data_IF_928721298673
#
_entry.id   IF_928721298673
#
_cell.length_a   1.000
_cell.length_b   1.000
_cell.length_c   1.000
_cell.angle_alpha   90.00
_cell.angle_beta   90.00
_cell.angle_gamma   90.00
#
_symmetry.space_group_name_H-M   'P 1'
#
loop_
_entity.id
_entity.type
_entity.pdbx_description
1 polymer ?
#
# COMPACT_ATOMS: atom_id res chain seq x y z
N UNK A 1 51.89 14.54 -0.40
CA UNK A 1 51.12 13.52 -0.68
C UNK A 1 52.19 12.25 -0.87
N UNK A 2 53.50 12.41 -0.43
CA UNK A 2 54.30 11.26 -0.72
C UNK A 2 55.21 10.45 0.80
N UNK A 3 54.55 10.62 1.26
CA UNK A 3 54.85 9.74 2.74
C UNK A 3 54.35 8.65 3.39
N UNK A 4 53.59 8.20 2.90
CA UNK A 4 52.59 6.93 3.43
C UNK A 4 53.15 5.37 2.31
N UNK A 5 54.10 5.50 1.13
CA UNK A 5 54.26 4.29 0.26
C UNK A 5 55.42 3.74 1.22
N UNK A 6 56.39 4.70 2.03
CA UNK A 6 57.52 3.63 2.41
C UNK A 6 56.92 2.75 4.00
N UNK A 7 55.84 2.08 4.25
CA UNK A 7 55.66 1.84 5.48
C UNK A 7 55.60 0.37 4.59
N UNK A 8 54.79 0.04 3.60
CA UNK A 8 54.67 -0.98 3.26
C UNK A 8 55.58 -2.07 2.62
N UNK A 9 56.65 -1.46 2.11
CA UNK A 9 58.00 -2.46 1.74
C UNK A 9 58.96 -2.81 2.76
N UNK A 10 59.17 -3.00 4.09
CA UNK A 10 60.15 -3.41 5.02
C UNK A 10 59.60 -4.53 5.92
N UNK A 11 58.44 -5.05 5.25
CA UNK A 11 57.98 -5.88 5.72
C UNK A 11 57.82 -7.79 5.38
N UNK A 12 58.47 -7.42 3.96
CA UNK A 12 58.26 -8.76 3.11
C UNK A 12 59.43 -9.72 3.05
N UNK A 13 60.65 -8.41 3.89
CA UNK A 13 61.83 -9.39 4.32
C UNK A 13 62.54 -10.39 5.59
N UNK A 14 61.58 -10.97 5.74
CA UNK A 14 61.97 -11.95 6.70
C UNK A 14 61.27 -13.21 6.78
N UNK A 15 61.39 -14.19 6.14
CA UNK A 15 60.99 -15.36 5.90
C UNK A 15 61.07 -16.32 7.15
N UNK A 16 59.98 -16.86 7.95
CA UNK A 16 60.20 -17.41 9.38
C UNK A 16 58.71 -17.93 8.77
N UNK A 17 57.98 -19.47 8.50
CA UNK A 17 57.10 -20.01 9.09
C UNK A 17 56.98 -21.07 10.28
N UNK A 18 55.72 -20.47 10.84
CA UNK A 18 55.50 -21.72 11.95
C UNK A 18 53.65 -22.07 11.65
N UNK A 19 53.49 -23.19 11.93
CA UNK A 19 52.08 -23.75 11.43
C UNK A 19 51.11 -24.09 13.22
N UNK A 20 49.91 -24.41 13.45
CA UNK A 20 49.02 -25.17 14.10
C UNK A 20 47.75 -24.09 14.06
N UNK A 21 46.52 -24.79 13.68
CA UNK A 21 45.53 -25.60 14.14
C UNK A 21 44.24 -24.87 15.13
N UNK A 22 43.18 -24.99 14.23
CA UNK A 22 41.81 -24.85 14.30
C UNK A 22 40.99 -24.42 15.86
N UNK A 23 39.59 -23.88 15.71
CA UNK A 23 38.85 -23.96 14.66
C UNK A 23 37.63 -22.58 15.83
N UNK A 24 36.73 -22.01 14.56
CA UNK A 24 35.28 -21.53 14.89
C UNK A 24 34.83 -20.83 16.43
N UNK A 25 34.49 -19.82 16.59
CA UNK A 25 33.15 -19.16 16.81
C UNK A 25 33.57 -17.53 16.93
N UNK A 26 32.23 -17.22 16.87
CA UNK A 26 31.74 -15.47 17.52
C UNK A 26 32.64 -14.38 17.03
N UNK A 27 32.40 -13.61 15.77
CA UNK A 27 31.60 -12.66 16.03
C UNK A 27 30.91 -12.23 15.20
N UNK A 28 29.78 -12.25 15.70
CA UNK A 28 28.69 -11.66 14.68
C UNK A 28 29.11 -10.28 14.91
N UNK A 29 29.00 -9.67 13.60
CA UNK A 29 29.89 -8.02 13.52
C UNK A 29 28.66 -7.87 13.68
N UNK A 30 28.20 -6.99 15.26
CA UNK A 30 26.82 -5.73 15.17
C UNK A 30 27.35 -4.93 14.03
N UNK A 31 25.97 -5.02 13.44
CA UNK A 31 25.42 -4.11 12.29
C UNK A 31 25.37 -3.51 13.07
N UNK A 32 26.01 -1.85 13.00
CA UNK A 32 25.64 -0.05 13.67
C UNK A 32 24.47 0.07 12.83
N UNK A 33 23.08 -0.02 13.42
CA UNK A 33 21.86 0.73 12.60
C UNK A 33 22.43 2.09 12.95
N UNK A 34 22.23 2.69 11.32
CA UNK A 34 22.38 4.03 11.65
C UNK A 34 20.97 5.21 12.08
N UNK A 35 22.03 5.78 13.10
CA UNK A 35 21.75 6.76 14.13
C UNK A 35 20.62 7.79 13.04
N UNK A 36 19.63 7.90 13.03
CA UNK A 36 19.02 8.93 12.40
C UNK A 36 17.70 9.00 12.71
N UNK A 37 17.00 10.26 12.01
CA UNK A 37 14.91 9.89 12.17
C UNK A 37 14.96 8.86 11.50
N UNK A 38 13.97 7.68 11.73
CA UNK A 38 13.61 6.94 10.99
C UNK A 38 12.07 7.83 10.62
N UNK A 39 11.72 7.28 9.43
CA UNK A 39 10.66 7.58 8.48
C UNK A 39 9.35 6.67 8.64
N UNK A 40 8.38 6.61 9.44
CA UNK A 40 7.06 5.44 9.24
C UNK A 40 5.95 6.40 8.76
N UNK A 41 5.75 5.52 7.94
CA UNK A 41 4.60 6.20 6.80
C UNK A 41 3.41 5.48 7.31
N UNK A 42 2.66 6.52 8.39
CA UNK A 42 1.24 6.16 8.75
C UNK A 42 0.13 5.77 7.75
N UNK A 43 -0.05 5.64 6.58
CA UNK A 43 -0.88 5.74 5.79
C UNK A 43 -0.85 4.26 4.87
N UNK A 44 0.44 3.68 5.15
CA UNK A 44 0.54 2.29 4.42
C UNK A 44 -0.58 1.39 5.12
N UNK A 45 -0.82 0.42 3.84
CA UNK A 45 -1.91 -0.24 3.71
C UNK A 45 -1.60 -1.51 4.83
N UNK A 46 0.21 -2.18 4.53
CA UNK A 46 0.48 -3.02 4.92
C UNK A 46 0.46 -2.84 6.40
N UNK A 47 0.34 -1.77 7.01
CA UNK A 47 0.72 -1.30 8.41
C UNK A 47 -0.94 -1.34 8.79
N UNK A 48 -2.17 -1.45 8.46
CA UNK A 48 -3.52 -1.13 8.22
C UNK A 48 -4.23 -0.13 8.36
N UNK A 49 -3.21 1.29 7.37
CA UNK A 49 -3.97 2.09 6.91
C UNK A 49 -5.02 1.38 6.01
N UNK A 50 -6.32 2.48 5.80
CA UNK A 50 -7.81 2.30 5.00
C UNK A 50 -7.97 3.60 4.32
N UNK A 51 -8.48 3.38 3.05
CA UNK A 51 -9.25 4.48 2.21
C UNK A 51 -10.72 4.36 2.98
N UNK A 52 -10.97 5.21 3.61
CA UNK A 52 -12.22 5.57 3.74
C UNK A 52 -13.09 6.07 2.69
N UNK A 53 -13.69 4.75 2.38
CA UNK A 53 -14.49 4.94 0.54
C UNK A 53 -16.03 5.74 1.09
N UNK A 54 -16.45 5.86 2.16
CA UNK A 54 -17.81 6.70 2.28
C UNK A 54 -17.90 8.04 2.15
N UNK A 55 -16.21 8.27 2.55
CA UNK A 55 -16.02 9.65 2.94
C UNK A 55 -15.00 10.38 1.62
N UNK A 56 -14.58 9.32 0.82
CA UNK A 56 -13.67 9.74 -0.32
C UNK A 56 -14.79 9.78 -1.38
N UNK A 57 -14.46 10.53 -2.62
CA UNK A 57 -14.78 10.89 -3.96
C UNK A 57 -15.11 9.50 -4.67
N UNK A 58 -15.92 8.97 -5.33
CA UNK A 58 -15.87 7.74 -6.02
C UNK A 58 -14.60 7.35 -6.93
N UNK A 59 -14.29 6.02 -6.95
CA UNK A 59 -12.91 5.48 -7.39
C UNK A 59 -13.38 4.57 -8.32
N UNK A 60 -12.39 4.40 -9.63
CA UNK A 60 -12.39 3.58 -10.93
C UNK A 60 -11.64 1.91 -10.15
N UNK A 61 -11.31 2.29 -9.05
CA UNK A 61 -11.13 0.92 -8.14
C UNK A 61 -12.10 0.14 -6.93
N UNK A 62 -12.95 0.67 -7.23
CA UNK A 62 -14.24 0.24 -6.49
C UNK A 62 -15.19 -0.05 -7.88
N UNK A 63 -15.03 -1.81 -8.13
CA UNK A 63 -15.63 -2.26 -8.09
C UNK A 63 -17.22 -3.03 -7.88
N UNK A 64 -18.34 -3.30 -9.15
CA UNK A 64 -19.42 -3.67 -8.47
C UNK A 64 -19.72 -5.62 -7.69
N UNK A 65 -18.62 -5.90 -8.60
CA UNK A 65 -18.63 -7.99 -8.42
C UNK A 65 -17.45 -7.91 -7.29
N UNK A 66 -17.11 -7.04 -6.49
CA UNK A 66 -16.82 -7.72 -4.87
C UNK A 66 -15.18 -7.98 -4.28
N UNK A 67 -14.35 -6.85 -5.59
CA UNK A 67 -13.09 -6.78 -5.16
C UNK A 67 -12.80 -5.60 -5.10
N UNK A 68 -12.73 -4.25 -3.78
CA UNK A 68 -12.48 -3.05 -3.44
C UNK A 68 -10.40 -3.07 -3.82
N UNK A 69 -10.21 -2.53 -4.74
CA UNK A 69 -8.74 -2.33 -4.90
C UNK A 69 -8.78 -0.72 -4.40
N UNK A 70 -9.34 -0.13 -3.60
CA UNK A 70 -8.91 1.55 -3.66
C UNK A 70 -7.74 1.57 -2.83
N UNK A 71 -7.56 0.43 -1.78
CA UNK A 71 -6.16 0.96 -0.68
C UNK A 71 -5.28 0.58 -1.82
N UNK A 72 -4.65 0.01 -3.12
CA UNK A 72 -3.55 -0.28 -3.82
C UNK A 72 -3.03 1.53 -3.94
N UNK A 73 -3.88 2.71 -3.88
CA UNK A 73 -3.45 3.84 -3.66
C UNK A 73 -2.25 4.19 -2.19
N UNK A 74 -2.61 3.33 -1.05
CA UNK A 74 -1.94 3.19 0.53
C UNK A 74 -0.70 2.09 0.52
N UNK A 75 -0.39 1.41 -0.95
CA UNK A 75 0.19 0.35 -0.32
C UNK A 75 1.60 0.51 -0.75
N UNK A 76 2.38 0.57 0.37
CA UNK A 76 3.84 1.34 0.18
C UNK A 76 4.77 0.39 -0.77
N UNK A 77 5.37 1.17 -1.51
CA UNK A 77 6.46 0.36 -2.72
C UNK A 77 7.35 1.54 -3.12
N UNK A 78 8.76 0.96 -3.82
CA UNK A 78 9.07 2.05 -3.98
C UNK A 78 8.62 2.82 -5.54
N UNK A 79 8.16 1.91 -6.53
CA UNK A 79 7.40 2.69 -7.42
C UNK A 79 5.88 1.95 -7.31
N UNK A 80 4.93 2.70 -7.78
CA UNK A 80 3.68 2.60 -8.28
C UNK A 80 3.00 1.88 -9.44
N UNK A 81 2.77 0.85 -9.82
CA UNK A 81 2.16 0.34 -11.47
C UNK A 81 1.67 1.78 -11.94
N UNK A 82 1.57 1.40 -13.33
CA UNK A 82 0.26 3.28 -14.03
C UNK A 82 -0.69 2.26 -14.07
N UNK A 83 -0.86 1.44 -14.13
CA UNK A 83 -2.66 0.38 -13.94
C UNK A 83 -3.44 0.86 -12.37
N UNK A 84 -2.67 1.17 -11.41
CA UNK A 84 -3.67 0.77 -10.35
C UNK A 84 -3.50 1.96 -9.75
N UNK A 85 -3.44 3.05 -10.34
CA UNK A 85 -3.85 4.54 -9.83
C UNK A 85 -5.38 4.63 -9.14
N UNK A 86 -5.75 4.84 -8.15
CA UNK A 86 -6.99 5.77 -7.49
C UNK A 86 -8.01 6.77 -8.56
N UNK A 87 -8.73 6.70 -9.60
CA UNK A 87 -9.19 7.73 -10.33
C UNK A 87 -10.36 8.23 -9.73
N UNK A 88 -10.03 9.53 -9.68
CA UNK A 88 -11.92 10.06 -9.98
C UNK A 88 -12.47 10.98 -11.07
N UNK A 89 -13.70 11.01 -11.03
CA UNK A 89 -14.10 12.09 -12.17
C UNK A 89 -14.33 13.15 -11.57
N UNK A 90 -14.50 13.23 -10.45
CA UNK A 90 -15.34 14.31 -9.96
C UNK A 90 -14.73 15.58 -10.03
N UNK A 91 -14.85 16.69 -10.01
CA UNK A 91 -14.17 17.70 -9.96
C UNK A 91 -13.09 18.45 -9.13
N UNK A 92 -13.88 17.78 -7.91
CA UNK A 92 -12.69 18.64 -7.09
C UNK A 92 -12.39 17.24 -6.09
N UNK A 93 -11.45 16.04 -6.85
CA UNK A 93 -11.68 14.88 -5.96
C UNK A 93 -11.01 14.81 -4.51
N UNK A 94 -11.73 14.09 -3.53
CA UNK A 94 -11.42 14.00 -2.31
C UNK A 94 -10.67 12.13 -1.83
N UNK A 95 -9.83 12.03 -1.27
CA UNK A 95 -9.27 11.62 -0.94
C UNK A 95 -9.33 11.14 1.06
N UNK A 96 -9.67 10.13 1.74
CA UNK A 96 -9.86 10.43 3.20
C UNK A 96 -9.41 8.46 3.21
N UNK A 97 -8.22 9.10 3.91
CA UNK A 97 -7.51 7.97 4.63
C UNK A 97 -7.56 7.70 6.25
N UNK A 98 -7.84 6.60 6.61
CA UNK A 98 -7.93 6.36 8.37
C UNK A 98 -6.21 5.68 8.12
N UNK A 99 -5.14 6.44 9.49
CA UNK A 99 -3.82 6.01 9.32
C UNK A 99 -3.62 5.08 10.26
N UNK A 100 -2.84 3.97 9.91
CA UNK A 100 -2.65 3.02 10.60
C UNK A 100 -2.52 2.60 12.47
N UNK A 101 -2.16 4.37 12.77
CA UNK A 101 -2.16 4.47 14.00
C UNK A 101 -2.00 6.59 14.25
N UNK A 102 -2.87 6.67 15.65
CA UNK A 102 -3.04 8.22 15.87
C UNK A 102 -0.79 8.50 15.61
N UNK A 103 -0.72 9.92 15.06
CA UNK A 103 0.51 10.13 14.95
C UNK A 103 0.92 11.62 14.86
N UNK A 104 1.84 12.23 14.80
CA UNK A 104 2.11 13.67 14.51
C UNK A 104 2.72 14.03 13.44
N UNK A 105 2.09 14.15 12.37
CA UNK A 105 2.49 14.15 11.29
C UNK A 105 3.67 15.22 10.95
N UNK A 106 4.79 14.98 9.93
CA UNK A 106 5.74 16.07 9.93
C UNK A 106 5.32 16.69 8.55
N UNK A 107 5.25 15.62 7.56
CA UNK A 107 5.13 16.05 5.58
C UNK A 107 4.55 14.61 5.44
N UNK A 108 3.85 15.14 4.16
CA UNK A 108 3.13 13.98 3.61
C UNK A 108 4.04 13.89 2.04
N UNK A 109 3.92 12.98 1.63
CA UNK A 109 4.40 13.22 -0.03
C UNK A 109 3.49 12.34 -1.15
N UNK A 110 3.25 12.95 -2.24
CA UNK A 110 2.76 12.04 -3.19
C UNK A 110 3.74 11.64 -4.30
N UNK A 111 3.56 10.33 -4.51
CA UNK A 111 4.02 9.49 -5.75
C UNK A 111 3.28 9.47 -7.33
N UNK A 112 3.81 9.53 -8.70
CA UNK A 112 2.99 9.05 -9.65
C UNK A 112 3.65 8.18 -9.98
N UNK A 113 3.06 6.80 -11.11
CA UNK A 113 4.16 6.12 -11.67
C UNK A 113 4.98 6.71 -12.78
N UNK A 114 5.99 5.87 -12.59
CA UNK A 114 7.15 6.33 -13.79
C UNK A 114 6.50 7.04 -15.13
N UNK A 115 7.00 8.37 -15.74
CA UNK A 115 6.41 8.89 -16.43
C UNK A 115 8.19 9.70 -16.90
N UNK A 116 8.30 10.45 -18.30
CA UNK A 116 9.09 10.70 -19.20
C UNK A 116 8.54 11.98 -18.98
N UNK A 117 9.74 12.73 -18.90
CA UNK A 117 9.75 14.32 -18.88
C UNK A 117 8.73 15.00 -18.86
N UNK A 118 7.17 14.43 -18.92
CA UNK A 118 6.09 15.13 -18.97
C UNK A 118 5.37 14.42 -18.10
N UNK A 119 4.61 15.76 -16.67
CA UNK A 119 3.71 14.89 -16.32
C UNK A 119 2.54 14.36 -16.87
N UNK A 120 1.71 13.35 -16.57
CA UNK A 120 0.40 13.03 -16.95
C UNK A 120 -0.67 13.83 -16.91
N UNK A 121 -1.15 14.50 -17.74
CA UNK A 121 -2.71 15.44 -17.93
C UNK A 121 -3.58 14.86 -16.51
N UNK A 122 -4.12 13.40 -16.30
CA UNK A 122 -4.44 13.30 -14.93
C UNK A 122 -4.03 13.10 -13.64
N UNK A 123 -2.68 13.64 -13.60
CA UNK A 123 -2.25 13.52 -12.39
C UNK A 123 -2.13 14.94 -11.58
N UNK A 124 -2.58 15.13 -10.16
CA UNK A 124 -2.72 16.23 -9.56
C UNK A 124 -1.84 16.96 -9.56
N UNK A 125 -1.98 18.10 -9.59
CA UNK A 125 -0.67 19.43 -9.26
C UNK A 125 -1.04 20.11 -8.21
N UNK A 126 -2.40 20.20 -7.65
CA UNK A 126 -2.10 20.93 -6.38
C UNK A 126 -3.47 20.43 -5.64
N UNK A 127 -2.95 20.29 -4.66
CA UNK A 127 -3.34 19.57 -3.54
C UNK A 127 -3.27 20.20 -1.90
N UNK A 128 -4.32 20.12 -1.08
CA UNK A 128 -4.49 20.66 -0.03
C UNK A 128 -4.34 18.92 1.33
N UNK A 129 -3.98 19.40 2.19
CA UNK A 129 -4.16 17.86 3.09
C UNK A 129 -4.53 18.37 4.63
N UNK A 130 -5.91 18.23 4.89
CA UNK A 130 -6.34 19.02 6.36
C UNK A 130 -6.34 17.57 7.32
N UNK A 131 -6.44 17.56 8.25
CA UNK A 131 -6.55 16.59 9.84
C UNK A 131 -8.18 16.27 9.53
N UNK A 132 -8.77 15.87 9.83
CA UNK A 132 -9.90 15.34 10.19
C UNK A 132 -10.28 14.87 11.90
N UNK A 133 -11.13 16.29 12.26
CA UNK A 133 -11.20 16.14 13.72
C UNK A 133 -12.58 15.46 14.01
N UNK A 134 -13.32 14.95 13.41
CA UNK A 134 -14.77 13.80 13.76
C UNK A 134 -14.63 12.68 12.71
N UNK A 135 -15.53 11.67 12.84
CA UNK A 135 -15.27 10.44 12.27
C UNK A 135 -15.56 10.94 10.72
N UNK A 136 -16.80 11.36 10.18
CA UNK A 136 -17.30 11.94 8.79
C UNK A 136 -16.19 12.84 8.82
N UNK A 137 -14.89 13.26 9.05
CA UNK A 137 -14.67 14.69 8.58
C UNK A 137 -14.97 16.07 8.27
N UNK A 138 -16.45 16.32 8.83
CA UNK A 138 -17.20 17.38 8.49
C UNK A 138 -16.18 18.56 9.37
N UNK A 139 -15.93 18.59 10.70
CA UNK A 139 -14.83 19.49 10.88
C UNK A 139 -13.32 19.02 10.62
N UNK A 140 -12.72 19.85 10.20
CA UNK A 140 -10.87 19.71 10.26
C UNK A 140 -10.32 20.64 10.31
N UNK A 141 -8.93 20.77 9.97
CA UNK A 141 -8.31 21.73 10.56
C UNK A 141 -6.64 21.17 9.33
N UNK A 142 -6.51 22.21 7.95
CA UNK A 142 -5.39 22.26 7.59
C UNK A 142 -3.71 21.98 8.22
N UNK A 143 -3.67 20.74 7.76
CA UNK A 143 -1.71 20.20 7.50
C UNK A 143 -1.14 21.23 6.78
N UNK A 144 -1.53 20.71 5.35
CA UNK A 144 -0.61 21.02 4.40
C UNK A 144 -1.75 21.73 3.60
N UNK A 145 -0.72 23.02 2.44
CA UNK A 145 -1.77 23.51 1.79
C UNK A 145 -0.81 24.18 0.90
N UNK A 146 -1.58 24.39 -0.61
CA UNK A 146 -0.52 24.24 -1.62
C UNK A 146 0.60 23.54 -2.28
N UNK A 147 0.54 22.31 -1.42
CA UNK A 147 1.05 21.14 -2.11
C UNK A 147 1.18 21.34 -3.59
N UNK A 148 2.43 21.41 -3.80
CA UNK A 148 2.67 21.03 -5.63
C UNK A 148 3.51 20.13 -6.18
N UNK A 149 2.81 19.30 -6.95
CA UNK A 149 3.73 18.62 -7.58
C UNK A 149 4.05 18.84 -8.96
N UNK A 150 5.25 18.69 -9.20
CA UNK A 150 6.04 19.48 -10.63
C UNK A 150 7.34 18.97 -11.45
N UNK A 151 7.44 19.49 -12.57
CA UNK A 151 8.74 18.69 -12.77
C UNK A 151 10.20 19.52 -12.17
N UNK A 152 10.07 20.24 -11.33
CA UNK A 152 10.78 20.82 -10.50
C UNK A 152 11.61 20.01 -9.52
N UNK A 153 11.21 19.02 -9.14
CA UNK A 153 11.59 18.20 -7.66
C UNK A 153 12.11 16.54 -8.67
N UNK A 154 13.01 16.29 -8.02
CA UNK A 154 14.26 15.03 -8.35
C UNK A 154 13.12 13.63 -8.10
N UNK A 155 12.73 13.28 -8.87
CA UNK A 155 12.35 11.80 -9.22
C UNK A 155 9.98 12.31 -8.81
N UNK A 156 9.79 10.50 -8.98
CA UNK A 156 8.37 10.68 -8.77
C UNK A 156 7.63 10.96 -7.57
N UNK A 157 8.32 11.01 -6.67
CA UNK A 157 7.93 11.21 -4.97
C UNK A 157 8.29 12.36 -5.01
N UNK A 158 7.68 13.35 -3.84
CA UNK A 158 7.80 14.93 -3.84
C UNK A 158 7.20 14.66 -2.29
N UNK A 159 7.50 15.61 -1.58
CA UNK A 159 7.12 15.51 -0.40
C UNK A 159 7.01 17.21 -0.08
N UNK A 160 5.46 17.50 0.75
CA UNK A 160 4.96 18.76 1.41
C UNK A 160 4.86 18.14 2.77
N UNK A 161 5.75 19.84 3.17
CA UNK A 161 5.30 19.50 4.65
C UNK A 161 4.41 20.24 5.44
N UNK A 162 4.39 19.55 6.58
CA UNK A 162 3.61 20.22 7.50
C UNK A 162 3.80 21.13 8.10
N UNK A 163 3.15 22.63 8.01
CA UNK A 163 3.27 24.00 8.87
C UNK A 163 2.54 24.02 9.94
N UNK A 164 1.65 23.65 10.19
CA UNK A 164 0.68 23.55 10.61
C UNK A 164 0.83 22.59 12.39
N UNK A 165 0.60 23.41 13.86
CA UNK A 165 0.68 22.99 14.86
C UNK A 165 0.19 21.79 15.19
N UNK A 166 -0.31 19.80 14.85
CA UNK A 166 -1.55 18.89 14.87
C UNK A 166 -1.05 18.61 16.38
N UNK A 167 -2.33 17.91 17.13
CA UNK A 167 -2.48 17.18 17.89
C UNK A 167 -2.15 15.60 17.07
N UNK A 168 -2.19 14.61 17.61
CA UNK A 168 -2.11 13.33 17.26
C UNK A 168 -2.92 13.10 16.23
N UNK A 169 -3.45 12.91 15.38
CA UNK A 169 -4.55 12.21 14.48
C UNK A 169 -4.28 10.85 13.91
N UNK A 170 -5.73 10.36 13.75
CA UNK A 170 -5.58 9.12 12.83
C UNK A 170 -6.08 9.29 11.64
N UNK A 171 -6.65 10.36 11.24
CA UNK A 171 -7.17 10.34 10.30
C UNK A 171 -6.85 11.83 9.38
N UNK A 172 -6.88 11.57 7.87
CA UNK A 172 -6.26 12.69 7.19
C UNK A 172 -7.50 12.79 6.21
N UNK A 173 -7.38 13.89 4.85
CA UNK A 173 -8.36 14.10 3.96
C UNK A 173 -7.28 14.65 2.90
N UNK A 174 -6.79 13.97 1.84
CA UNK A 174 -6.00 14.66 0.39
C UNK A 174 -7.08 15.74 -0.36
N UNK A 175 -7.21 16.60 -1.42
CA UNK A 175 -8.00 17.32 -1.43
C UNK A 175 -7.45 17.79 -3.02
N UNK A 176 -7.50 17.44 -3.70
CA UNK A 176 -7.29 17.34 -5.20
C UNK A 176 -8.10 18.38 -5.71
N UNK A 177 -7.71 19.92 -5.93
CA UNK A 177 -7.23 21.05 -6.56
C UNK A 177 -8.01 21.19 -8.11
N UNK A 178 -6.29 20.94 -8.51
CA UNK A 178 -6.10 21.12 -10.03
C UNK A 178 -4.98 19.94 -10.41
N UNK A 179 -6.03 19.37 -11.94
CA UNK A 179 -4.41 18.79 -12.55
C UNK A 179 -4.05 19.11 -13.75
N UNK A 180 -3.28 18.25 -14.33
CA UNK A 180 -2.03 19.14 -15.16
C UNK A 180 -2.90 19.15 -16.60
N UNK A 181 -4.51 18.89 -16.80
CA UNK A 181 -5.08 19.31 -18.39
C UNK A 181 -5.93 18.39 -17.90
N UNK A 182 -6.44 17.37 -17.47
CA UNK A 182 -7.50 16.33 -18.11
C UNK A 182 -8.67 16.55 -17.44
N UNK A 183 -9.61 16.68 -18.12
CA UNK A 183 -11.36 17.56 -18.10
C UNK A 183 -12.34 16.46 -17.60
N UNK A 184 -11.54 15.56 -17.10
CA UNK A 184 -12.15 14.12 -17.10
C UNK A 184 -12.42 13.52 -15.55
N UNK A 185 -11.18 13.44 -15.41
CA UNK A 185 -10.48 12.33 -14.19
C UNK A 185 -9.27 13.29 -13.20
N UNK A 186 -8.76 12.76 -12.08
CA UNK A 186 -7.71 13.24 -11.71
C UNK A 186 -7.08 11.36 -11.03
N UNK A 187 -6.21 11.04 -11.14
CA UNK A 187 -5.89 9.85 -10.46
C UNK A 187 -4.39 10.09 -9.83
N UNK A 188 -4.51 9.33 -8.40
CA UNK A 188 -3.27 9.04 -7.40
C UNK A 188 -3.45 7.91 -7.36
N UNK A 189 -1.59 7.89 -7.72
CA UNK A 189 -0.75 6.80 -7.60
C UNK A 189 -0.46 6.14 -5.76
N UNK A 190 -0.11 7.38 -5.64
CA UNK A 190 0.93 6.41 -4.04
C UNK A 190 0.71 7.80 -3.22
N UNK A 191 -0.04 8.21 -2.56
CA UNK A 191 0.42 8.88 -0.99
C UNK A 191 0.62 7.83 0.19
N UNK A 192 1.53 8.95 0.42
CA UNK A 192 2.39 8.87 2.14
C UNK A 192 2.10 9.71 3.14
N UNK A 193 1.94 9.57 4.91
CA UNK A 193 1.69 10.37 5.63
C UNK A 193 2.82 9.85 6.58
N UNK A 194 4.00 10.87 7.17
CA UNK A 194 4.92 10.38 7.89
C UNK A 194 4.85 11.37 9.34
N UNK A 195 5.75 10.30 9.98
CA UNK A 195 5.89 10.78 11.08
C UNK A 195 7.03 10.53 11.54
N UNK A 196 7.84 11.43 11.94
CA UNK A 196 9.49 10.94 12.35
C UNK A 196 9.48 10.31 13.66
N UNK A 197 10.21 8.91 13.80
CA UNK A 197 10.87 8.30 15.05
C UNK A 197 11.73 7.97 15.42
N UNK A 198 12.25 7.73 16.57
CA UNK A 198 13.69 7.80 17.23
C UNK A 198 13.71 5.97 16.78
N UNK A 199 12.66 5.41 16.73
CA UNK A 199 13.33 3.52 16.96
C UNK A 199 13.42 3.21 15.45
N UNK A 200 14.36 2.78 14.94
CA UNK A 200 14.52 2.02 13.46
C UNK A 200 13.31 1.23 13.08
N UNK A 201 12.85 1.80 11.55
CA UNK A 201 11.76 0.00 11.63
C UNK A 201 12.84 -0.57 11.24
N UNK A 202 12.61 -1.65 11.92
CA UNK A 202 13.69 -2.94 11.97
C UNK A 202 13.50 -3.43 9.89
N UNK A 203 14.41 -3.40 9.19
CA UNK A 203 13.54 -3.96 7.67
C UNK A 203 15.25 -4.51 7.34
N UNK A 204 15.90 -5.28 8.24
CA UNK A 204 16.53 -6.07 7.72
C UNK A 204 16.17 -7.37 8.63
N UNK A 205 15.49 -8.15 7.97
CA UNK A 205 15.16 -9.89 8.29
C UNK A 205 16.08 -10.72 7.35
N UNK A 206 16.37 -11.23 7.76
CA UNK A 206 17.09 -12.33 6.72
C UNK A 206 16.54 -13.31 6.66
N UNK A 207 16.38 -13.09 4.59
CA UNK A 207 15.55 -13.55 4.34
C UNK A 207 15.22 -15.03 4.44
N UNK A 208 14.12 -15.82 5.63
CA UNK A 208 13.90 -16.88 6.11
C UNK A 208 14.36 -18.11 4.58
N UNK A 209 14.75 -18.93 4.76
CA UNK A 209 15.00 -20.01 4.06
C UNK A 209 13.25 -20.46 3.47
N UNK A 210 12.40 -20.72 4.08
CA UNK A 210 11.12 -21.32 4.01
C UNK A 210 10.39 -20.00 2.80
N UNK A 211 10.75 -18.38 3.20
CA UNK A 211 9.85 -17.55 2.77
C UNK A 211 10.74 -17.69 1.29
N UNK A 212 12.08 -17.74 0.79
CA UNK A 212 12.42 -17.88 -0.03
C UNK A 212 12.23 -19.03 -1.08
N UNK A 213 11.78 -20.14 -0.60
CA UNK A 213 10.68 -21.45 -0.90
C UNK A 213 9.91 -20.75 -1.55
N UNK A 214 8.94 -20.15 -1.01
CA UNK A 214 7.65 -19.56 -1.06
C UNK A 214 7.56 -18.97 -2.35
N UNK A 215 8.39 -18.08 -2.06
CA UNK A 215 8.71 -16.91 -3.48
C UNK A 215 9.43 -17.40 -4.54
N UNK A 216 9.84 -18.30 -4.82
CA UNK A 216 10.88 -18.95 -5.55
C UNK A 216 9.46 -20.07 -6.41
N UNK A 217 8.44 -20.98 -5.82
CA UNK A 217 7.51 -21.43 -5.82
C UNK A 217 6.57 -20.54 -6.78
N UNK A 218 5.89 -19.79 -5.91
CA UNK A 218 4.68 -18.71 -6.72
C UNK A 218 5.77 -18.08 -8.13
N UNK A 219 6.77 -17.76 -8.32
CA UNK A 219 7.19 -17.34 -9.34
C UNK A 219 7.06 -17.95 -10.65
N UNK A 220 7.25 -19.24 -9.95
CA UNK A 220 7.59 -20.63 -11.13
C UNK A 220 5.76 -20.78 -11.71
N UNK A 221 5.16 -20.58 -10.66
CA UNK A 221 3.52 -20.90 -10.93
C UNK A 221 3.34 -19.63 -11.75
N UNK A 222 3.73 -18.80 -11.67
CA UNK A 222 3.31 -17.31 -12.69
C UNK A 222 3.16 -17.35 -13.45
N UNK A 223 4.51 -17.52 -13.98
CA UNK A 223 5.63 -18.20 -15.66
C UNK A 223 5.08 -19.71 -15.92
N UNK A 224 4.45 -20.04 -15.29
CA UNK A 224 4.71 -21.47 -16.07
C UNK A 224 2.91 -22.00 -16.25
N UNK A 225 2.40 -21.87 -15.15
CA UNK A 225 0.92 -21.92 -15.03
C UNK A 225 -0.11 -20.80 -14.75
N UNK A 226 -0.79 -20.34 -15.43
CA UNK A 226 -1.82 -19.12 -14.58
C UNK A 226 -2.70 -20.01 -13.43
N UNK A 227 -3.08 -20.89 -14.20
CA UNK A 227 -4.48 -21.63 -13.33
C UNK A 227 -3.61 -21.80 -11.80
N UNK A 228 -2.60 -22.56 -11.43
CA UNK A 228 -2.30 -23.18 -10.17
C UNK A 228 -1.46 -21.45 -9.82
N UNK A 229 -1.22 -20.03 -10.33
CA UNK A 229 -1.07 -18.93 -9.93
C UNK A 229 -2.23 -18.41 -9.11
N UNK A 230 -3.19 -18.43 -9.90
CA UNK A 230 -4.62 -18.04 -9.67
C UNK A 230 -5.57 -18.56 -8.06
N UNK A 231 -4.76 -19.98 -8.41
CA UNK A 231 -5.38 -20.49 -7.28
C UNK A 231 -4.71 -20.96 -5.76
N UNK A 232 -3.56 -19.96 -5.84
CA UNK A 232 -2.65 -19.75 -4.84
C UNK A 232 -3.03 -18.30 -4.12
N UNK A 233 -3.06 -18.02 -2.65
CA UNK A 233 -3.53 -16.83 -2.37
C UNK A 233 -2.71 -15.73 -2.79
N UNK A 234 -2.23 -15.33 -3.52
CA UNK A 234 -1.00 -13.72 -3.91
C UNK A 234 -1.59 -12.44 -3.93
N UNK A 235 -2.07 -12.20 -2.28
CA UNK A 235 -2.49 -10.66 -2.32
C UNK A 235 -1.28 -9.89 -2.26
N UNK A 236 -1.47 -8.68 -2.32
CA UNK A 236 -0.26 -7.83 -1.99
C UNK A 236 0.11 -7.78 -0.63
N UNK A 237 -0.67 -7.94 0.65
CA UNK A 237 -0.23 -8.38 1.84
C UNK A 237 0.27 -9.69 1.79
N UNK A 238 0.45 -10.52 1.31
CA UNK A 238 1.01 -12.28 1.10
C UNK A 238 2.33 -11.83 0.52
N UNK A 239 2.60 -11.24 -0.42
CA UNK A 239 3.18 -11.02 -1.53
C UNK A 239 4.63 -10.21 -0.35
N UNK A 240 4.30 -9.21 0.29
CA UNK A 240 4.97 -7.85 0.52
C UNK A 240 5.60 -8.70 2.12
N UNK A 241 4.71 -9.16 3.05
CA UNK A 241 5.07 -9.85 4.28
C UNK A 241 6.25 -10.85 3.59
N UNK A 242 6.02 -11.75 2.87
CA UNK A 242 7.32 -13.02 3.00
C UNK A 242 8.61 -12.25 2.03
N UNK A 243 8.43 -10.77 1.86
CA UNK A 243 9.74 -10.15 1.01
C UNK A 243 9.75 -10.64 -0.66
N UNK A 244 8.77 -11.01 -1.40
CA UNK A 244 8.52 -11.86 -2.41
C UNK A 244 8.83 -10.83 -3.76
N UNK A 245 8.69 -9.57 -3.48
CA UNK A 245 8.54 -8.57 -4.56
C UNK A 245 10.37 -8.73 -4.81
N UNK A 246 11.65 -8.94 -4.54
CA UNK A 246 12.35 -8.93 -4.97
C UNK A 246 12.87 -9.87 -6.28
N UNK A 247 12.07 -11.19 -6.08
CA UNK A 247 12.11 -12.66 -6.50
C UNK A 247 11.40 -12.34 -8.21
N UNK A 248 9.88 -11.90 -7.49
CA UNK A 248 9.23 -11.80 -8.20
C UNK A 248 8.32 -10.26 -8.57
N UNK A 249 9.08 -9.55 -9.15
CA UNK A 249 8.64 -7.48 -9.36
C UNK A 249 7.52 -7.73 -9.94
N UNK A 250 6.74 -8.77 -11.07
CA UNK A 250 5.73 -8.69 -11.65
C UNK A 250 4.69 -9.04 -11.08
N UNK A 251 5.11 -10.18 -9.97
CA UNK A 251 3.88 -10.54 -9.19
C UNK A 251 3.22 -9.39 -8.13
N UNK A 252 4.55 -8.45 -7.52
CA UNK A 252 3.50 -7.39 -6.35
C UNK A 252 3.62 -6.22 -7.64
N UNK A 253 3.61 -6.48 -8.98
CA UNK A 253 3.17 -5.16 -9.57
C UNK A 253 1.62 -5.30 -10.06
N UNK A 254 1.22 -6.64 -10.23
CA UNK A 254 -0.17 -7.05 -10.44
C UNK A 254 -0.78 -7.50 -9.39
N UNK A 255 -0.82 -7.29 -8.20
CA UNK A 255 -0.71 -8.09 -6.82
C UNK A 255 -2.51 -7.21 -6.70
N UNK A 256 -3.25 -8.18 -5.91
CA UNK A 256 -4.81 -7.52 -5.64
C UNK A 256 -4.75 -7.53 -4.28
N UNK A 257 -5.60 -6.39 -3.83
CA UNK A 257 -5.67 -6.51 -2.40
C UNK A 257 -7.37 -7.19 -2.49
N UNK A 258 -7.20 -8.43 -1.00
CA UNK A 258 -8.48 -8.73 -1.04
C UNK A 258 -9.19 -8.51 0.15
N UNK A 259 -10.04 -7.43 -0.30
CA UNK A 259 -10.89 -7.27 1.53
C UNK A 259 -12.54 -7.85 0.99
N UNK A 260 -12.35 -8.78 1.29
CA UNK A 260 -13.50 -9.92 1.05
C UNK A 260 -14.78 -9.11 1.92
N UNK A 261 -14.97 -8.34 1.65
CA UNK A 261 -16.63 -7.60 2.19
C UNK A 261 -17.63 -8.87 2.33
N UNK A 262 -17.70 -9.84 3.14
CA UNK A 262 -17.88 -10.88 3.48
C UNK A 262 -19.52 -10.65 3.45
N UNK A 263 -20.20 -9.24 3.55
CA UNK A 263 -21.58 -8.59 4.01
C UNK A 263 -22.21 -9.19 2.80
N UNK A 264 -22.15 -8.25 1.19
CA UNK A 264 -23.26 -9.01 -0.05
C UNK A 264 -23.07 -10.51 -0.06
N UNK A 265 -22.24 -11.32 0.67
CA UNK A 265 -22.35 -12.72 0.49
C UNK A 265 -23.60 -13.61 1.28
N UNK A 266 -23.21 -12.61 2.64
CA UNK A 266 -24.42 -13.12 3.72
C UNK A 266 -25.27 -13.07 3.12
N UNK A 267 -25.89 -11.36 2.86
CA UNK A 267 -27.04 -11.08 2.09
C UNK A 267 -27.76 -11.91 1.34
N UNK A 268 -26.65 -12.30 0.44
CA UNK A 268 -27.39 -12.69 -0.78
C UNK A 268 -27.60 -14.90 -0.59
N UNK A 269 -26.65 -15.28 0.25
CA UNK A 269 -26.87 -16.00 0.67
C UNK A 269 -28.11 -16.36 1.88
N UNK A 270 -28.79 -15.73 2.51
CA UNK A 270 -29.58 -15.35 3.51
C UNK A 270 -31.31 -15.30 2.51
N UNK A 271 -30.78 -14.53 1.93
CA UNK A 271 -32.37 -14.40 0.54
C UNK A 271 -32.12 -15.21 0.09
N UNK A 272 -31.18 -16.16 -0.79
CA UNK A 272 -31.95 -17.47 -1.24
C UNK A 272 -32.64 -18.42 -0.39
N UNK A 273 -31.90 -18.55 0.47
CA UNK A 273 -32.33 -19.30 2.12
C UNK A 273 -33.93 -18.94 2.54
N UNK A 274 -33.90 -17.86 2.33
CA UNK A 274 -35.50 -17.39 2.64
C UNK A 274 -36.38 -17.44 1.65
N UNK A 275 -35.89 -17.49 0.26
CA UNK A 275 -36.79 -17.70 -0.84
C UNK A 275 -36.87 -19.34 -0.78
N UNK A 276 -36.08 -20.14 -0.77
CA UNK A 276 -36.27 -21.52 -0.77
C UNK A 276 -37.49 -22.04 0.20
N UNK A 277 -36.74 -21.51 1.87
CA UNK A 277 -37.72 -21.55 2.60
C UNK A 277 -38.78 -21.51 2.24
N UNK A 278 -39.70 -20.23 1.68
CA UNK A 278 -40.83 -19.93 1.48
C UNK A 278 -41.29 -21.16 0.51
N UNK A 279 -40.83 -21.39 -0.69
CA UNK A 279 -41.08 -22.17 -2.07
C UNK A 279 -41.43 -23.68 -1.52
N UNK A 280 -40.34 -24.21 -0.14
CA UNK A 280 -40.61 -25.26 0.26
C UNK A 280 -41.70 -25.30 1.08
N UNK A 281 -41.95 -24.57 1.74
CA UNK A 281 -43.25 -24.86 2.92
C UNK A 281 -44.58 -24.04 2.59
N UNK A 282 -44.59 -23.50 1.77
CA UNK A 282 -45.98 -22.77 0.66
C UNK A 282 -46.53 -24.54 0.68
N UNK A 283 -47.82 -25.20 1.11
CA UNK A 283 -48.51 -25.96 0.90
C UNK A 283 -49.17 -25.62 0.16
N UNK A 284 -49.20 -26.67 -1.08
CA UNK A 284 -50.11 -26.82 -2.13
C UNK A 284 -51.38 -26.43 -1.52
N UNK A 285 -52.19 -25.39 -1.73
CA UNK A 285 -53.86 -25.24 -0.96
C UNK A 285 -54.40 -26.25 -2.00
N UNK A 286 -54.87 -27.01 -1.37
CA UNK A 286 -55.66 -27.92 -2.33
C UNK A 286 -56.59 -26.85 -2.63
N UNK A 287 -57.12 -27.12 -3.76
CA UNK A 287 -58.53 -26.33 -4.59
C UNK A 287 -59.45 -26.70 -3.94
N UNK A 288 -60.21 -26.23 -3.45
CA UNK A 288 -61.13 -26.67 -2.74
C UNK A 288 -62.78 -26.46 -3.97
N UNK A 289 -63.30 -27.48 -4.47
CA UNK A 289 -64.24 -27.53 -4.90
C UNK A 289 -65.58 -26.72 -4.25
N UNK A 290 -66.18 -25.40 -4.58
CA UNK A 290 -67.43 -24.86 -4.84
C UNK A 290 -68.75 -25.77 -4.96
N UNK A 291 -68.80 -26.28 -3.39
CA UNK A 291 -70.43 -27.33 -3.19
C UNK A 291 -71.49 -25.80 -3.63
N UNK A 292 -72.16 -25.29 -4.62
CA UNK A 292 -73.42 -24.46 -4.64
C UNK A 292 -74.34 -25.22 -3.49
N UNK A 293 -75.12 -24.40 -2.82
CA UNK A 293 -76.26 -24.99 -1.93
C UNK A 293 -77.46 -24.98 -3.48
N UNK A 294 -78.33 -26.25 -2.66
CA UNK A 294 -79.64 -26.44 -3.02
C UNK A 294 -79.85 -28.47 -3.24
#
# INVERSE_FOLDING_TARGET
MKSQINALESAIVSGKPIEDTKPLEKSMAEVSIPKGPFRFNAADYLHGASVDIAHSSSSNLNTFFGLDQTNLVLLDRPQPPKDKAWCSNENSPVLTINLSKFIKPVYVSYQHAKWHEQIPNEAPKIYDVVACLDFHCNNWKPLASNCEYSTQSIGTEQFCNITSPVTPIEKVQFRFRENYGDSKMTCVHLVRVYEETQTPVITEKKKDCEKEKICRELKKFYHNSSLDYAVKNTTCSFLYENDCCSDCPECCEECMITEYDTKPIFIFLGTLYVLAFFLFLSPFAPFRPSFLPC
#
